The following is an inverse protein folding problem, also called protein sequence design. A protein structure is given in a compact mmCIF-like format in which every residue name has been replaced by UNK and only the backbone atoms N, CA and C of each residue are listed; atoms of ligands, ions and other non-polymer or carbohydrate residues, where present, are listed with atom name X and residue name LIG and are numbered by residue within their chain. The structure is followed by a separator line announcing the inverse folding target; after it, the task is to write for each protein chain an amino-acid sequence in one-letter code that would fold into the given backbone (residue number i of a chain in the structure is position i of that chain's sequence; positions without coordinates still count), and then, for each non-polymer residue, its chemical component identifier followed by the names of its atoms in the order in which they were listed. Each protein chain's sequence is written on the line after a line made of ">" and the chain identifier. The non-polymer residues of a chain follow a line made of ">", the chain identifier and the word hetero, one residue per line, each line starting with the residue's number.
data_IF_287483088468
#
_entry.id   IF_287483088468
#
_cell.length_a   1.000
_cell.length_b   1.000
_cell.length_c   1.000
_cell.angle_alpha   90.00
_cell.angle_beta   90.00
_cell.angle_gamma   90.00
#
_symmetry.space_group_name_H-M   'P 1'
#
loop_
_entity.id
_entity.type
_entity.pdbx_description
1 polymer ?
#
# COMPACT_ATOMS: atom_id res chain seq x y z
N UNK A 1 8.19 34.98 7.13
CA UNK A 1 9.32 34.52 6.30
C UNK A 1 9.57 32.71 6.61
N UNK A 2 8.77 32.06 6.12
CA UNK A 2 9.31 30.62 6.27
C UNK A 2 10.10 29.72 5.61
N UNK A 3 11.59 29.97 6.01
CA UNK A 3 12.56 29.56 4.94
C UNK A 3 12.09 27.82 4.39
N UNK A 4 12.06 27.98 3.44
CA UNK A 4 11.84 26.55 2.65
C UNK A 4 13.13 25.44 2.95
N UNK A 5 13.33 24.71 3.48
CA UNK A 5 14.19 23.68 3.80
C UNK A 5 14.48 22.82 2.20
N UNK A 6 15.65 23.33 1.79
CA UNK A 6 15.78 22.48 0.42
C UNK A 6 16.66 21.44 0.37
N UNK A 7 15.58 20.24 0.59
CA UNK A 7 15.66 18.87 0.43
C UNK A 7 16.86 18.61 -0.45
N UNK A 8 17.89 17.94 -0.40
CA UNK A 8 18.87 16.97 -1.60
C UNK A 8 17.97 17.17 -2.65
N UNK A 9 18.45 17.25 -3.65
CA UNK A 9 17.94 16.62 -5.10
C UNK A 9 18.30 15.52 -5.12
N UNK A 10 17.87 14.44 -4.56
CA UNK A 10 17.96 12.79 -5.14
C UNK A 10 17.62 13.16 -6.52
N UNK A 11 18.26 12.65 -7.18
CA UNK A 11 17.70 12.74 -8.58
C UNK A 11 16.96 11.54 -8.58
N UNK A 12 15.43 11.41 -9.29
CA UNK A 12 14.41 10.88 -9.10
C UNK A 12 14.18 9.50 -10.18
N UNK A 13 15.29 9.56 -10.68
CA UNK A 13 15.74 8.71 -11.96
C UNK A 13 16.60 7.36 -10.94
N UNK A 14 17.64 8.01 -10.22
CA UNK A 14 18.52 7.33 -8.94
C UNK A 14 17.35 6.31 -7.75
N UNK A 15 16.65 7.02 -7.58
CA UNK A 15 15.78 6.76 -6.28
C UNK A 15 15.18 5.54 -6.68
N UNK A 16 14.68 6.17 -8.12
CA UNK A 16 13.44 4.86 -8.67
C UNK A 16 14.38 3.47 -8.40
N UNK A 17 15.65 3.90 -9.95
CA UNK A 17 16.23 3.23 -10.31
C UNK A 17 16.53 1.70 -8.61
N UNK A 18 17.11 2.71 -7.33
CA UNK A 18 17.23 1.75 -6.29
C UNK A 18 15.81 0.97 -5.68
N UNK A 19 14.90 1.42 -5.64
CA UNK A 19 13.36 1.02 -5.31
C UNK A 19 13.19 -0.50 -6.20
N UNK A 20 13.34 -0.46 -7.77
CA UNK A 20 13.44 -1.42 -8.82
C UNK A 20 14.27 -2.58 -8.77
N UNK A 21 15.41 -1.90 -7.99
CA UNK A 21 16.90 -3.21 -7.66
C UNK A 21 15.88 -3.79 -6.51
N UNK A 22 15.89 -3.06 -5.71
CA UNK A 22 15.38 -3.98 -4.56
C UNK A 22 14.23 -4.55 -4.52
N UNK A 23 13.02 -4.31 -5.28
CA UNK A 23 12.27 -5.30 -5.63
C UNK A 23 11.84 -6.57 -6.71
N UNK A 24 13.51 -6.06 -7.52
CA UNK A 24 13.70 -7.34 -8.34
C UNK A 24 14.74 -8.44 -7.24
N UNK A 25 15.35 -8.13 -6.09
CA UNK A 25 15.81 -9.01 -5.57
C UNK A 25 14.80 -9.57 -4.34
N UNK A 26 14.24 -8.75 -4.15
CA UNK A 26 12.96 -9.78 -2.90
C UNK A 26 11.79 -10.41 -3.75
N UNK A 27 11.85 -10.18 -4.93
CA UNK A 27 10.85 -11.16 -6.11
C UNK A 27 11.68 -12.13 -6.13
N UNK A 28 13.14 -12.41 -6.69
CA UNK A 28 13.78 -13.63 -6.27
C UNK A 28 13.45 -14.52 -5.25
N UNK A 29 13.65 -14.17 -4.13
CA UNK A 29 13.68 -14.50 -3.07
C UNK A 29 12.01 -15.44 -2.87
N UNK A 30 11.24 -14.82 -3.22
CA UNK A 30 9.90 -15.48 -3.05
C UNK A 30 9.24 -16.17 -4.79
N UNK A 31 9.98 -16.07 -5.38
CA UNK A 31 9.65 -16.50 -7.07
C UNK A 31 9.02 -18.09 -7.19
N UNK A 32 9.80 -18.79 -6.18
CA UNK A 32 9.50 -20.69 -5.72
C UNK A 32 8.32 -20.47 -4.74
N UNK A 33 7.61 -19.85 -4.15
CA UNK A 33 6.64 -19.63 -3.12
C UNK A 33 5.62 -20.74 -3.21
N UNK A 34 4.97 -21.52 -2.37
CA UNK A 34 3.99 -22.14 -2.48
C UNK A 34 3.00 -21.36 -2.40
N UNK A 35 1.40 -21.99 -3.12
CA UNK A 35 -0.12 -21.11 -3.01
C UNK A 35 0.30 -20.90 -1.89
N UNK A 36 0.35 -21.57 -0.66
CA UNK A 36 -0.46 -21.36 0.90
C UNK A 36 0.92 -20.11 1.62
N UNK A 37 1.81 -20.49 1.00
CA UNK A 37 2.66 -19.00 1.49
C UNK A 37 1.95 -17.82 1.38
N UNK A 38 1.84 -18.07 -0.19
CA UNK A 38 1.15 -16.48 -1.20
C UNK A 38 0.68 -16.13 -0.45
N UNK A 39 -0.77 -16.79 0.07
CA UNK A 39 -2.43 -16.96 0.65
C UNK A 39 -1.87 -16.48 1.82
N UNK A 40 -0.77 -16.66 2.87
CA UNK A 40 -0.41 -16.50 3.78
C UNK A 40 -0.02 -15.00 4.13
N UNK A 41 0.68 -14.61 3.29
CA UNK A 41 1.41 -13.06 2.91
C UNK A 41 -0.10 -12.35 2.66
N UNK A 42 -0.49 -12.46 1.71
CA UNK A 42 -1.63 -11.45 1.14
C UNK A 42 -2.59 -11.42 2.14
N UNK A 43 -3.33 -12.58 3.02
CA UNK A 43 -4.13 -12.41 4.27
C UNK A 43 -3.47 -11.44 5.03
N UNK A 44 -1.91 -11.68 4.97
CA UNK A 44 -1.57 -10.28 6.21
C UNK A 44 -1.48 -8.60 5.80
N UNK A 45 -1.19 -9.08 4.10
CA UNK A 45 -0.91 -7.64 3.66
C UNK A 45 -2.41 -6.94 3.73
N UNK A 46 -3.70 -7.46 3.60
CA UNK A 46 -4.99 -7.64 3.64
C UNK A 46 -5.45 -6.95 5.11
N UNK A 47 -5.36 -7.70 6.15
CA UNK A 47 -5.29 -7.35 7.61
C UNK A 47 -4.84 -6.11 7.81
N UNK A 48 -3.36 -5.92 7.19
CA UNK A 48 -2.70 -5.11 7.92
C UNK A 48 -3.19 -3.28 7.35
N UNK A 49 -3.75 -3.61 6.31
CA UNK A 49 -4.94 -2.52 5.71
C UNK A 49 -6.11 -2.13 5.80
N UNK A 50 -7.03 -3.18 6.22
CA UNK A 50 -8.16 -3.35 6.38
C UNK A 50 -8.84 -3.08 7.24
N UNK A 51 -8.02 -3.23 8.56
CA UNK A 51 -8.26 -3.34 9.75
C UNK A 51 -9.04 -1.69 10.32
N UNK A 52 -9.89 -1.57 11.04
CA UNK A 52 -10.85 -0.56 11.07
C UNK A 52 -9.82 0.73 11.71
N UNK A 53 -8.92 0.75 12.68
CA UNK A 53 -8.03 2.05 12.99
C UNK A 53 -7.07 2.61 11.92
N UNK A 54 -6.87 1.47 10.84
CA UNK A 54 -5.94 2.16 9.97
C UNK A 54 -6.97 2.23 8.53
N UNK A 55 -7.99 1.37 8.32
CA UNK A 55 -8.22 2.27 7.03
C UNK A 55 -9.31 3.41 7.34
N UNK A 56 -9.67 3.71 8.49
CA UNK A 56 -9.95 5.04 9.36
C UNK A 56 -9.18 6.05 8.75
N UNK A 57 -7.84 5.72 9.36
CA UNK A 57 -6.46 6.43 9.07
C UNK A 57 -6.39 6.72 7.60
N UNK A 58 -6.21 5.71 6.75
CA UNK A 58 -6.05 5.84 5.29
C UNK A 58 -7.19 7.11 4.54
N UNK A 59 -8.36 6.20 4.91
CA UNK A 59 -9.47 7.21 4.27
C UNK A 59 -9.45 8.59 4.63
N UNK A 60 -9.67 9.19 5.69
CA UNK A 60 -8.88 10.73 6.19
C UNK A 60 -8.22 11.31 5.39
N UNK A 61 -7.11 10.64 5.49
CA UNK A 61 -5.62 10.97 4.40
C UNK A 61 -5.96 11.26 3.13
N UNK A 62 -6.72 10.39 2.66
CA UNK A 62 -6.65 10.61 1.36
C UNK A 62 -7.60 11.31 0.94
N UNK A 63 -8.53 11.88 1.84
CA UNK A 63 -9.64 12.74 1.82
C UNK A 63 -8.70 14.31 1.97
N UNK A 64 -8.13 14.36 2.79
CA UNK A 64 -7.40 15.49 3.78
C UNK A 64 -6.17 15.72 2.36
N UNK A 65 -5.52 14.77 1.78
CA UNK A 65 -4.25 15.12 0.66
C UNK A 65 -5.07 15.48 -0.90
N UNK A 66 -5.93 14.44 -1.30
CA UNK A 66 -6.32 14.82 -2.66
C UNK A 66 -7.32 15.90 -2.66
N UNK A 67 -8.33 15.92 -1.71
CA UNK A 67 -9.77 16.69 -1.81
C UNK A 67 -11.02 16.19 -2.70
N UNK A 68 -10.37 14.92 -2.55
CA UNK A 68 -11.26 14.46 -4.16
C UNK A 68 -12.42 12.98 -3.21
N UNK A 69 -13.53 12.95 -3.31
CA UNK A 69 -14.30 12.20 -2.71
C UNK A 69 -14.96 12.14 -1.34
N UNK A 70 -15.11 11.67 -0.69
CA UNK A 70 -15.58 11.51 0.85
C UNK A 70 -15.25 10.54 1.70
N UNK A 71 -15.05 10.55 3.09
CA UNK A 71 -14.49 9.95 3.75
C UNK A 71 -15.34 8.41 3.83
N UNK A 72 -16.38 8.53 4.03
CA UNK A 72 -17.15 7.12 3.94
C UNK A 72 -16.97 6.45 2.84
N UNK A 73 -17.08 6.81 1.73
CA UNK A 73 -16.64 6.17 0.59
C UNK A 73 -15.00 5.57 0.74
N UNK A 74 -14.21 6.19 1.13
CA UNK A 74 -12.60 5.89 0.62
C UNK A 74 -12.50 4.73 1.92
N UNK A 75 -13.44 4.99 3.01
CA UNK A 75 -13.17 3.77 4.20
C UNK A 75 -14.25 2.45 3.43
N UNK A 76 -15.21 2.51 3.51
CA UNK A 76 -15.85 1.34 2.58
C UNK A 76 -14.88 0.79 1.35
N UNK A 77 -14.03 1.10 0.63
CA UNK A 77 -12.97 0.86 -0.38
C UNK A 77 -12.08 0.37 0.43
N UNK A 78 -11.43 0.61 1.49
CA UNK A 78 -10.58 -0.10 2.11
C UNK A 78 -11.00 -0.94 3.09
N UNK A 79 -11.57 -1.01 3.76
CA UNK A 79 -12.18 -1.82 4.69
C UNK A 79 -13.06 -3.13 4.08
N UNK A 80 -14.19 -2.71 2.88
CA UNK A 80 -14.35 -3.99 2.76
C UNK A 80 -14.20 -4.29 1.16
N UNK A 81 -13.68 -3.50 0.37
CA UNK A 81 -13.38 -4.23 -1.32
C UNK A 81 -11.93 -4.62 -1.47
N UNK A 82 -11.25 -4.31 -0.45
CA UNK A 82 -9.63 -4.92 0.01
C UNK A 82 -10.03 -6.36 0.23
N UNK A 83 -11.19 -6.73 1.28
CA UNK A 83 -11.48 -8.29 1.66
C UNK A 83 -11.93 -9.01 0.72
N UNK A 84 -12.72 -8.36 0.06
CA UNK A 84 -13.75 -9.24 -1.03
C UNK A 84 -12.14 -9.68 -2.27
N UNK A 85 -11.90 -8.49 -2.67
CA UNK A 85 -11.00 -8.63 -3.45
C UNK A 85 -10.17 -10.21 -3.40
N UNK A 86 -9.93 -10.16 -1.63
CA UNK A 86 -8.84 -11.27 -1.20
C UNK A 86 -9.57 -12.67 -1.41
N UNK A 87 -10.83 -12.39 -0.78
CA UNK A 87 -11.31 -13.86 -1.63
C UNK A 87 -11.78 -14.69 -2.70
N UNK A 88 -11.50 -13.27 -3.80
CA UNK A 88 -11.80 -13.41 -5.52
C UNK A 88 -10.10 -13.75 -5.61
N UNK A 89 -9.04 -13.71 -4.47
CA UNK A 89 -7.64 -14.28 -4.90
C UNK A 89 -7.44 -15.70 -4.12
N UNK A 90 -7.72 -15.96 -3.62
CA UNK A 90 -7.77 -17.01 -2.54
C UNK A 90 -8.55 -18.32 -2.79
N UNK A 91 -9.91 -18.12 -3.29
CA UNK A 91 -11.09 -19.62 -3.58
C UNK A 91 -10.39 -19.45 -5.16
#
# INVERSE_FOLDING_TARGET
>A
MATIERTAEVDVAEEVAALVARSRAAQKQIENATQEQVDFWIRGMVYAVAREDIAEQIAQHTVDETQLGNYDGKYLKIFRKTRAALMDIID
#
